data_IF_988641029501
#
_entry.id   IF_988641029501
#
_cell.length_a   1.000
_cell.length_b   1.000
_cell.length_c   1.000
_cell.angle_alpha   90.00
_cell.angle_beta   90.00
_cell.angle_gamma   90.00
#
_symmetry.space_group_name_H-M   'P 1'
#
loop_
_entity.id
_entity.type
_entity.pdbx_description
1 polymer ?
#
# COMPACT_ATOMS: atom_id res chain seq x y z
N UNK A 1 -5.80 -9.04 14.69
CA UNK A 1 -4.48 -9.95 14.37
C UNK A 1 -5.14 -10.58 13.17
N UNK A 2 -6.48 -11.76 13.10
CA UNK A 2 -7.03 -12.86 12.11
C UNK A 2 -7.13 -12.03 10.72
N UNK A 3 -8.09 -11.26 10.52
CA UNK A 3 -8.49 -10.53 9.15
C UNK A 3 -6.90 -9.85 8.82
N UNK A 4 -5.56 -9.56 9.52
CA UNK A 4 -4.85 -8.96 8.88
C UNK A 4 -3.93 -10.45 7.72
N UNK A 5 -3.92 -11.35 8.54
CA UNK A 5 -3.44 -12.71 8.41
C UNK A 5 -4.07 -13.03 6.85
N UNK A 6 -5.32 -12.91 7.34
CA UNK A 6 -6.49 -13.22 5.71
C UNK A 6 -5.56 -12.70 4.64
N UNK A 7 -6.23 -11.17 5.00
CA UNK A 7 -5.07 -10.61 3.55
C UNK A 7 -4.04 -10.85 3.46
N UNK A 8 -3.21 -10.72 4.24
CA UNK A 8 -1.87 -10.82 3.75
C UNK A 8 -1.42 -12.14 3.10
N UNK A 9 -2.17 -12.98 3.56
CA UNK A 9 -2.60 -14.62 3.33
C UNK A 9 -2.69 -14.75 1.51
N UNK A 10 -3.60 -14.30 1.61
CA UNK A 10 -4.54 -14.28 0.16
C UNK A 10 -3.86 -13.88 -0.98
N UNK A 11 -3.40 -12.36 -0.44
CA UNK A 11 -2.13 -11.63 -1.50
C UNK A 11 -1.39 -12.56 -2.15
N UNK A 12 -0.61 -12.86 -1.69
CA UNK A 12 0.39 -13.89 -3.24
C UNK A 12 -0.21 -14.90 -3.92
N UNK A 13 -1.44 -15.64 -3.44
CA UNK A 13 -2.53 -16.34 -4.38
C UNK A 13 -3.00 -15.53 -5.62
N UNK A 14 -2.89 -14.51 -5.44
CA UNK A 14 -4.06 -13.86 -6.70
C UNK A 14 -2.86 -13.19 -7.52
N UNK A 15 -1.44 -13.30 -6.99
CA UNK A 15 -0.24 -12.67 -8.17
C UNK A 15 0.03 -12.96 -9.13
N UNK A 16 -0.20 -12.38 -10.31
CA UNK A 16 -0.04 -12.97 -11.37
C UNK A 16 1.97 -13.42 -11.72
N UNK A 17 1.75 -14.70 -12.37
CA UNK A 17 3.25 -14.93 -12.85
C UNK A 17 3.67 -13.85 -13.62
N UNK A 18 4.80 -13.20 -13.20
CA UNK A 18 5.43 -12.50 -14.53
C UNK A 18 7.20 -12.89 -14.59
N UNK A 19 7.77 -12.76 -15.56
CA UNK A 19 9.41 -12.85 -15.55
C UNK A 19 10.06 -11.34 -14.74
N UNK A 20 10.67 -11.74 -14.28
CA UNK A 20 11.67 -10.05 -13.46
C UNK A 20 11.87 -9.48 -14.47
N UNK A 21 12.35 -10.40 -15.84
CA UNK A 21 13.01 -9.49 -16.69
C UNK A 21 11.75 -8.75 -17.60
N UNK A 22 11.58 -8.95 -17.94
CA UNK A 22 10.02 -8.42 -18.55
C UNK A 22 9.34 -7.38 -17.60
N UNK A 23 9.46 -7.22 -16.31
CA UNK A 23 8.84 -5.89 -15.81
C UNK A 23 10.22 -5.40 -15.46
N UNK A 24 11.78 -5.84 -15.16
CA UNK A 24 12.86 -4.40 -15.20
C UNK A 24 12.69 -3.80 -16.61
N UNK A 25 12.31 -4.67 -17.80
CA UNK A 25 12.19 -3.62 -19.19
C UNK A 25 11.64 -2.84 -19.41
N UNK A 26 10.29 -3.52 -19.22
CA UNK A 26 8.85 -2.72 -20.01
C UNK A 26 8.23 -1.34 -18.65
N UNK A 27 8.38 -1.43 -17.45
CA UNK A 27 8.46 -0.95 -16.29
C UNK A 27 9.22 -0.64 -15.17
N UNK A 28 10.55 -0.34 -15.66
CA UNK A 28 12.00 0.27 -14.55
C UNK A 28 11.51 1.71 -14.15
N UNK A 29 11.00 2.24 -15.23
CA UNK A 29 10.87 3.89 -14.26
C UNK A 29 9.64 4.03 -13.54
N UNK A 30 8.58 2.92 -13.80
CA UNK A 30 7.24 2.99 -12.80
C UNK A 30 7.68 2.35 -11.59
N UNK A 31 8.45 1.27 -11.73
CA UNK A 31 9.43 0.53 -10.21
C UNK A 31 9.95 1.72 -9.18
N UNK A 32 10.86 2.10 -10.15
CA UNK A 32 11.83 3.59 -9.22
C UNK A 32 11.28 4.27 -9.07
N UNK A 33 9.76 5.16 -9.39
CA UNK A 33 8.86 5.90 -9.46
C UNK A 33 8.18 5.43 -8.14
N UNK A 34 7.28 4.35 -7.99
CA UNK A 34 6.64 3.99 -6.98
C UNK A 34 7.79 3.43 -6.14
N UNK A 35 9.15 2.83 -5.85
CA UNK A 35 9.80 2.06 -4.65
C UNK A 35 10.28 3.56 -4.07
N UNK A 36 10.67 4.55 -4.79
CA UNK A 36 11.48 5.83 -4.61
C UNK A 36 10.35 6.52 -3.67
N UNK A 37 9.00 6.76 -4.28
CA UNK A 37 8.05 7.33 -3.08
C UNK A 37 7.69 7.00 -1.99
N UNK A 38 7.52 5.35 -1.79
CA UNK A 38 7.81 4.65 -0.97
C UNK A 38 8.90 5.19 0.10
N UNK A 39 9.86 4.53 -0.07
CA UNK A 39 11.07 4.88 0.82
C UNK A 39 11.66 6.16 1.20
N UNK A 40 11.28 7.66 0.27
CA UNK A 40 10.98 8.83 0.71
C UNK A 40 9.53 9.19 1.91
N UNK A 41 9.16 8.40 1.67
CA UNK A 41 7.80 9.14 2.18
C UNK A 41 7.79 8.09 3.85
N UNK A 42 8.56 7.24 4.05
CA UNK A 42 8.95 6.88 5.03
C UNK A 42 9.95 7.48 5.83
N UNK A 43 11.45 7.58 4.87
CA UNK A 43 12.85 8.59 5.79
C UNK A 43 12.26 9.53 6.03
N UNK A 44 11.43 10.18 5.20
CA UNK A 44 11.43 11.98 5.02
C UNK A 44 10.33 12.77 6.30
N UNK A 45 9.05 11.66 6.06
CA UNK A 45 8.23 11.74 7.41
C UNK A 45 8.47 11.36 8.65
N UNK A 46 9.16 10.09 8.79
CA UNK A 46 9.32 9.56 9.85
C UNK A 46 10.77 10.38 10.19
N UNK A 47 11.57 10.89 9.78
CA UNK A 47 13.01 11.96 10.10
C UNK A 47 12.24 13.26 10.64
N UNK A 48 11.30 13.66 10.25
CA UNK A 48 10.58 14.90 10.27
C UNK A 48 9.93 14.77 12.05
N UNK A 49 9.21 13.51 11.53
CA UNK A 49 8.43 13.12 12.84
C UNK A 49 9.18 13.12 14.11
N UNK A 50 10.71 12.59 14.14
CA UNK A 50 11.62 12.05 15.06
C UNK A 50 12.47 13.62 15.77
N UNK A 51 12.74 14.40 14.60
CA UNK A 51 13.58 15.36 15.27
C UNK A 51 12.70 16.74 14.92
N UNK A 52 11.81 16.84 14.46
CA UNK A 52 11.05 18.14 14.35
C UNK A 52 9.74 18.00 15.58
N UNK A 53 8.67 17.13 14.96
CA UNK A 53 7.81 17.01 16.20
C UNK A 53 8.09 16.28 17.61
N UNK A 54 9.42 16.13 17.64
CA UNK A 54 9.71 15.58 18.84
C UNK A 54 10.32 17.06 19.75
N UNK A 55 11.18 17.80 19.06
CA UNK A 55 11.46 18.73 19.49
C UNK A 55 10.73 19.60 20.05
N UNK A 56 8.97 19.51 19.57
CA UNK A 56 8.21 20.45 20.32
C UNK A 56 7.43 19.90 20.77
N UNK A 57 7.29 18.33 20.73
CA UNK A 57 6.55 17.52 22.15
C UNK A 57 7.89 16.46 22.40
N UNK A 58 8.46 16.52 23.27
CA UNK A 58 9.24 15.41 23.84
C UNK A 58 8.80 14.31 24.23
N UNK A 59 8.01 14.34 24.58
CA UNK A 59 7.17 13.07 25.41
C UNK A 59 6.24 12.26 24.29
N UNK A 60 6.50 12.08 22.70
CA UNK A 60 5.81 11.59 22.45
C UNK A 60 7.00 10.59 21.92
N UNK A 61 5.98 9.66 21.63
CA UNK A 61 7.00 7.84 20.87
C UNK A 61 7.77 8.09 19.75
N UNK A 62 9.13 7.94 19.69
CA UNK A 62 10.32 8.05 18.38
C UNK A 62 9.37 7.57 17.62
N UNK A 63 7.98 6.10 17.29
CA UNK A 63 7.78 5.75 15.89
C UNK A 63 6.22 6.81 15.84
N UNK A 64 6.26 8.33 16.24
CA UNK A 64 5.26 8.60 16.02
C UNK A 64 4.99 9.40 14.78
N UNK A 65 6.18 9.92 13.86
CA UNK A 65 6.18 10.03 12.56
C UNK A 65 6.31 9.03 11.64
N UNK A 66 6.41 7.73 11.88
CA UNK A 66 5.97 6.37 11.01
C UNK A 66 4.41 6.28 11.06
N UNK A 67 3.61 7.25 11.66
CA UNK A 67 2.34 6.77 11.89
C UNK A 67 1.42 7.30 10.78
N UNK A 68 2.45 8.34 9.99
CA UNK A 68 1.88 8.74 8.88
C UNK A 68 2.04 7.79 7.32
N UNK A 69 3.37 7.60 6.83
CA UNK A 69 3.58 6.71 6.07
C UNK A 69 2.80 4.97 6.30
N UNK A 70 2.83 4.85 7.64
CA UNK A 70 2.13 3.79 8.08
C UNK A 70 0.48 3.77 7.16
N UNK A 71 -0.11 4.54 7.47
CA UNK A 71 -1.77 5.15 7.23
C UNK A 71 -1.82 5.39 5.45
N UNK A 72 -1.16 6.36 5.23
CA UNK A 72 -1.05 6.86 3.75
C UNK A 72 -0.85 5.70 2.77
N UNK A 73 0.70 5.40 2.84
CA UNK A 73 1.28 4.69 2.10
C UNK A 73 0.52 2.94 2.05
N UNK A 74 0.48 2.46 3.19
CA UNK A 74 -0.21 1.39 3.68
C UNK A 74 -1.72 0.92 3.86
N UNK A 75 -2.44 2.35 3.98
CA UNK A 75 -3.77 2.25 4.13
C UNK A 75 -3.83 1.53 5.55
N UNK A 76 -5.47 1.47 5.24
CA UNK A 76 -5.86 0.45 6.73
C UNK A 76 -5.18 -0.81 7.25
N UNK A 77 -4.94 -1.34 6.42
CA UNK A 77 -4.42 -3.00 6.33
C UNK A 77 -2.86 -2.93 7.18
N UNK A 78 -1.92 -1.88 6.65
CA UNK A 78 -0.54 -1.75 7.44
C UNK A 78 -1.27 -1.06 8.73
N UNK A 79 -1.79 -0.06 8.17
CA UNK A 79 -1.78 0.72 9.86
C UNK A 79 -2.60 -0.37 11.16
N UNK A 80 -3.17 -1.01 10.45
CA UNK A 80 -3.99 -2.42 11.26
C UNK A 80 -2.63 -3.45 11.85
N UNK A 81 -1.59 -3.59 10.83
CA UNK A 81 -0.73 -4.48 11.40
C UNK A 81 0.27 -4.07 12.07
N UNK A 82 0.75 -3.03 11.61
CA UNK A 82 1.87 -2.06 12.33
C UNK A 82 1.60 -1.62 13.76
N UNK A 83 0.67 -0.72 13.94
CA UNK A 83 -0.33 -0.54 14.89
C UNK A 83 -0.51 -1.74 15.88
N UNK A 84 -0.90 -2.62 15.85
CA UNK A 84 -1.18 -3.91 16.31
C UNK A 84 -0.17 -4.55 16.95
N UNK A 85 1.25 -4.71 15.79
CA UNK A 85 2.92 -4.61 16.71
C UNK A 85 3.35 -3.91 17.53
N UNK A 86 3.24 -2.67 17.30
CA UNK A 86 3.54 -1.78 18.72
C UNK A 86 2.87 -1.85 19.71
N UNK A 87 1.67 -2.06 19.87
CA UNK A 87 0.45 -2.72 20.79
C UNK A 87 1.04 -3.16 21.61
N UNK A 88 1.54 -4.60 21.29
CA UNK A 88 2.04 -5.99 21.49
C UNK A 88 3.44 -5.64 21.75
N UNK A 89 4.05 -4.45 21.62
CA UNK A 89 5.35 -3.94 21.91
C UNK A 89 5.36 -3.01 22.90
N UNK A 90 4.09 -2.58 23.49
CA UNK A 90 4.08 -1.73 24.44
C UNK A 90 3.16 -0.45 24.46
N UNK A 91 3.40 -0.07 22.94
CA UNK A 91 2.19 1.13 22.44
C UNK A 91 1.35 1.35 22.38
N UNK A 92 0.36 1.14 23.19
CA UNK A 92 -1.15 1.20 22.88
C UNK A 92 -1.93 2.31 22.53
N UNK A 93 -1.57 3.62 22.13
CA UNK A 93 -1.98 4.47 21.04
C UNK A 93 -1.96 3.99 19.67
N UNK A 94 -0.91 3.16 19.39
CA UNK A 94 -0.22 3.19 17.85
C UNK A 94 -1.78 3.30 16.54
N UNK A 95 -2.32 1.84 16.92
CA UNK A 95 -3.20 1.22 16.27
C UNK A 95 -4.07 2.30 16.28
N UNK A 96 -4.58 3.39 16.89
CA UNK A 96 -5.71 4.27 16.80
C UNK A 96 -4.92 5.61 15.97
N UNK A 97 -3.78 6.08 16.11
CA UNK A 97 -2.82 6.74 15.58
C UNK A 97 -2.73 6.60 13.71
N UNK A 98 -2.69 4.94 13.87
CA UNK A 98 -1.96 4.90 12.56
C UNK A 98 -3.93 4.41 11.62
N UNK A 99 -4.48 4.29 12.32
CA UNK A 99 -6.02 4.57 11.09
C UNK A 99 -6.62 5.36 11.37
N UNK A 100 -6.10 6.53 12.36
CA UNK A 100 -6.85 8.13 12.52
C UNK A 100 -5.76 8.84 11.29
N UNK A 101 -5.14 8.03 10.75
CA UNK A 101 -3.89 8.73 9.68
C UNK A 101 -4.51 8.03 8.78
N UNK A 102 -4.43 6.69 8.47
CA UNK A 102 -4.93 6.10 7.13
C UNK A 102 -6.13 6.47 6.41
N UNK A 103 -7.38 7.22 7.80
CA UNK A 103 -8.29 7.57 6.90
C UNK A 103 -8.89 9.11 6.62
N UNK A 104 -7.76 9.86 7.34
CA UNK A 104 -7.23 11.01 6.89
C UNK A 104 -6.42 11.25 5.55
N UNK A 105 -5.58 10.04 5.64
CA UNK A 105 -5.31 10.01 3.86
C UNK A 105 -6.19 9.83 2.97
N UNK A 106 -7.56 8.95 3.23
CA UNK A 106 -8.27 9.03 2.23
C UNK A 106 -8.53 10.01 1.83
N UNK A 107 -9.16 11.07 3.00
CA UNK A 107 -10.17 12.15 2.75
C UNK A 107 -8.57 13.11 1.70
N UNK A 108 -7.87 13.05 2.38
CA UNK A 108 -6.59 13.91 1.30
C UNK A 108 -6.44 13.45 0.17
N UNK A 109 -6.50 12.00 -0.34
CA UNK A 109 -6.99 11.52 -1.52
C UNK A 109 -7.67 12.09 -1.92
N UNK A 110 -8.67 12.53 -1.95
CA UNK A 110 -9.78 12.57 -2.42
C UNK A 110 -9.80 13.86 -2.87
N UNK A 111 -9.56 14.99 -2.26
CA UNK A 111 -9.51 16.25 -2.19
C UNK A 111 -8.12 16.70 -2.57
N UNK A 112 -7.27 16.56 -2.24
CA UNK A 112 -5.73 16.59 -3.06
C UNK A 112 -6.28 16.31 -4.17
N UNK A 113 -6.67 15.10 -4.61
CA UNK A 113 -6.78 14.44 -6.25
C UNK A 113 -7.31 15.32 -7.07
N UNK A 114 -8.49 16.21 -6.59
CA UNK A 114 -9.94 16.35 -7.28
C UNK A 114 -8.96 18.02 -7.34
N UNK A 115 -8.44 18.47 -6.79
CA UNK A 115 -7.68 19.97 -6.67
C UNK A 115 -6.59 19.52 -7.79
N UNK A 116 -5.74 18.66 -8.04
CA UNK A 116 -4.99 18.57 -8.71
C UNK A 116 -5.68 18.61 -9.94
N UNK A 117 -6.46 17.26 -10.23
CA UNK A 117 -6.77 17.70 -11.43
C UNK A 117 -7.77 18.34 -12.06
N UNK A 118 -8.45 19.43 -10.85
CA UNK A 118 -9.25 20.28 -11.47
C UNK A 118 -7.53 21.39 -12.09
N UNK A 119 -6.93 21.63 -11.23
CA UNK A 119 -5.26 22.22 -11.94
C UNK A 119 -4.97 21.74 -13.12
N UNK A 120 -5.08 20.95 -13.20
CA UNK A 120 -4.18 19.95 -14.50
C UNK A 120 -4.96 20.42 -15.38
N UNK A 121 -6.54 19.85 -15.70
CA UNK A 121 -7.31 20.45 -16.85
C UNK A 121 -7.26 21.90 -16.99
N UNK A 122 -7.20 22.81 -16.48
CA UNK A 122 -7.26 23.70 -16.41
C UNK A 122 -5.99 24.65 -17.04
N UNK A 123 -5.06 23.96 -16.70
CA UNK A 123 -3.14 24.36 -17.69
C UNK A 123 -2.94 23.29 -18.68
N UNK A 124 -4.02 22.38 -18.83
CA UNK A 124 -3.88 21.19 -20.31
C UNK A 124 -2.75 20.10 -19.98
N UNK A 125 -2.55 19.91 -18.87
CA UNK A 125 -1.23 18.87 -18.09
C UNK A 125 -2.03 17.77 -18.62
N UNK A 126 -3.26 17.41 -18.57
CA UNK A 126 -3.96 16.08 -19.00
C UNK A 126 -3.86 15.64 -20.38
N UNK A 127 -3.85 14.34 -20.44
CA UNK A 127 -3.81 13.43 -21.80
C UNK A 127 -4.99 13.16 -22.89
N UNK A 128 -6.45 13.15 -21.69
CA UNK A 128 -7.33 12.54 -22.53
C UNK A 128 -8.44 13.00 -21.97
N UNK A 129 -8.82 13.98 -21.02
CA UNK A 129 -9.82 14.80 -20.79
C UNK A 129 -9.58 16.74 -20.99
N UNK A 130 -10.69 17.24 -21.40
CA UNK A 130 -10.30 18.74 -21.27
C UNK A 130 -11.03 19.39 -20.56
N UNK A 131 -11.83 18.71 -19.80
CA UNK A 131 -13.19 19.84 -18.80
C UNK A 131 -13.29 18.66 -17.63
N UNK A 132 -13.59 19.15 -17.09
CA UNK A 132 -13.40 18.45 -15.38
C UNK A 132 -15.08 17.80 -14.90
N UNK A 133 -16.61 18.72 -16.39
CA UNK A 133 -17.58 17.63 -15.93
C UNK A 133 -17.81 17.18 -16.73
N UNK A 134 -16.82 15.84 -17.34
CA UNK A 134 -16.98 14.97 -18.12
C UNK A 134 -16.88 13.69 -17.18
N UNK A 135 -17.28 13.67 -16.07
CA UNK A 135 -16.97 12.77 -14.93
C UNK A 135 -17.84 11.55 -15.17
N UNK A 136 -17.32 10.20 -15.22
CA UNK A 136 -18.07 9.48 -15.76
C UNK A 136 -19.36 8.92 -13.97
N UNK A 137 -20.67 8.49 -14.67
CA UNK A 137 -21.40 8.11 -13.68
C UNK A 137 -21.41 7.39 -12.71
N UNK A 138 -20.71 6.43 -13.18
CA UNK A 138 -20.09 5.13 -11.88
C UNK A 138 -19.09 6.20 -10.92
N UNK A 139 -18.44 6.80 -10.95
CA UNK A 139 -17.57 7.64 -9.80
C UNK A 139 -19.42 8.80 -9.11
N UNK A 140 -19.57 8.84 -9.47
CA UNK A 140 -20.91 9.37 -8.92
C UNK A 140 -21.91 8.69 -8.32
N UNK A 141 -21.95 7.63 -8.59
CA UNK A 141 -23.47 6.82 -8.14
C UNK A 141 -22.94 5.62 -7.11
N UNK A 142 -21.50 5.35 -7.59
CA UNK A 142 -20.34 3.85 -6.87
C UNK A 142 -21.32 2.62 -8.01
N UNK A 143 -22.27 2.63 -8.77
CA UNK A 143 -22.85 1.62 -9.39
C UNK A 143 -21.58 1.20 -10.96
N UNK A 144 -21.89 0.27 -10.61
CA UNK A 144 -21.21 -0.38 -12.58
C UNK A 144 -21.88 -0.45 -13.18
N UNK A 145 -22.16 0.34 -14.87
CA UNK A 145 -23.37 -0.30 -15.64
C UNK A 145 -22.47 -1.67 -16.01
N UNK A 146 -23.89 -1.96 -16.58
CA UNK A 146 -23.81 -3.70 -16.82
C UNK A 146 -23.36 -4.25 -17.77
N UNK A 147 -22.73 -3.37 -18.74
CA UNK A 147 -21.45 -3.78 -20.03
C UNK A 147 -19.97 -3.59 -18.78
N UNK A 148 -19.95 -3.34 -18.05
CA UNK A 148 -18.53 -3.29 -17.17
C UNK A 148 -18.84 -3.80 -15.74
N UNK A 149 -19.02 -4.70 -15.81
CA UNK A 149 -19.66 -5.78 -14.41
C UNK A 149 -18.43 -7.17 -15.05
N UNK A 150 -17.53 -7.12 -13.81
CA UNK A 150 -16.30 -8.21 -14.41
C UNK A 150 -16.90 -9.01 -13.60
N UNK A 151 -17.04 -10.65 -14.06
CA UNK A 151 -16.48 -11.31 -13.00
C UNK A 151 -15.47 -11.66 -11.83
N UNK A 152 -16.49 -11.77 -11.10
CA UNK A 152 -15.62 -12.03 -9.50
C UNK A 152 -14.77 -13.35 -9.29
N UNK A 153 -15.21 -14.25 -10.31
CA UNK A 153 -14.26 -15.41 -10.22
C UNK A 153 -15.13 -16.41 -10.90
N UNK A 154 -14.17 -17.54 -11.06
CA UNK A 154 -14.91 -18.86 -12.00
C UNK A 154 -14.92 -19.91 -10.89
N UNK A 155 -15.93 -20.81 -11.66
CA UNK A 155 -16.06 -21.88 -10.46
C UNK A 155 -15.30 -23.18 -10.95
N UNK A 156 -14.11 -23.78 -10.10
CA UNK A 156 -12.52 -24.14 -10.26
C UNK A 156 -13.43 -25.61 -9.89
N UNK A 157 -13.86 -25.86 -9.34
CA UNK A 157 -14.42 -26.88 -8.12
C UNK A 157 -16.23 -27.30 -8.50
N UNK A 158 -16.20 -29.05 -9.18
CA UNK A 158 -17.80 -29.04 -8.85
C UNK A 158 -18.39 -29.20 -7.75
N UNK A 159 -19.85 -28.25 -7.70
CA UNK A 159 -20.62 -28.35 -6.42
C UNK A 159 -20.90 -29.54 -5.93
N UNK A 160 -20.69 -30.87 -6.58
CA UNK A 160 -20.83 -32.10 -6.25
C UNK A 160 -19.30 -32.24 -4.81
N UNK A 161 -18.68 -31.42 -5.03
CA UNK A 161 -17.46 -31.61 -4.41
C UNK A 161 -17.27 -30.75 -3.07
N UNK A 162 -17.18 -29.75 -3.51
CA UNK A 162 -16.88 -28.63 -2.65
C UNK A 162 -16.89 -27.54 -3.30
N UNK A 163 -18.13 -26.36 -2.76
CA UNK A 163 -18.38 -25.06 -3.33
C UNK A 163 -16.94 -24.34 -4.11
N UNK A 164 -16.90 -23.68 -4.61
CA UNK A 164 -15.83 -23.15 -5.14
C UNK A 164 -15.04 -21.75 -4.34
N UNK A 165 -16.13 -20.96 -3.76
CA UNK A 165 -15.77 -19.98 -2.65
C UNK A 165 -15.73 -20.48 -1.41
N UNK A 166 -16.10 -21.73 -1.01
CA UNK A 166 -15.74 -22.16 0.19
C UNK A 166 -14.29 -22.73 0.32
N UNK A 167 -13.82 -23.47 -0.50
CA UNK A 167 -12.60 -24.08 -0.83
C UNK A 167 -11.61 -22.83 -0.94
N UNK A 168 -11.81 -21.83 -1.96
CA UNK A 168 -10.71 -20.67 -1.36
C UNK A 168 -10.91 -19.68 -0.22
N UNK A 169 -11.87 -19.56 0.52
CA UNK A 169 -12.14 -18.96 1.84
C UNK A 169 -11.37 -20.06 2.73
N UNK A 170 -11.27 -21.56 2.50
CA UNK A 170 -10.42 -22.71 3.21
C UNK A 170 -9.17 -22.55 3.28
N UNK A 171 -8.62 -22.27 1.90
CA UNK A 171 -7.16 -22.16 1.46
C UNK A 171 -6.96 -20.69 2.47
N UNK A 172 -7.02 -20.01 2.04
CA UNK A 172 -6.46 -18.63 2.86
C UNK A 172 -6.74 -18.95 4.36
N UNK A 173 -7.53 -19.59 4.82
CA UNK A 173 -7.29 -20.02 6.27
C UNK A 173 -6.46 -20.76 6.70
N UNK A 174 -6.33 -21.70 5.87
CA UNK A 174 -5.13 -22.92 6.01
C UNK A 174 -3.84 -21.77 6.02
N UNK A 175 -3.57 -21.09 4.80
CA UNK A 175 -2.52 -20.01 4.50
C UNK A 175 -2.05 -18.97 6.18
N UNK A 176 -3.12 -18.42 6.39
CA UNK A 176 -2.70 -17.81 7.98
C UNK A 176 -2.88 -18.93 9.23
N UNK A 177 -3.46 -19.94 8.89
CA UNK A 177 -2.79 -20.79 9.83
C UNK A 177 -1.35 -21.38 10.16
N UNK A 178 -1.31 -21.61 8.82
CA UNK A 178 -0.06 -21.91 9.02
C UNK A 178 1.27 -20.74 8.97
N UNK A 179 0.89 -19.36 8.84
CA UNK A 179 1.34 -18.23 9.33
C UNK A 179 1.36 -17.97 10.82
N UNK A 180 0.53 -18.49 10.93
CA UNK A 180 0.41 -18.52 12.80
C UNK A 180 1.40 -19.23 14.08
N UNK A 181 1.42 -20.57 13.12
CA UNK A 181 2.33 -21.67 13.50
C UNK A 181 3.38 -21.44 13.43
N UNK A 182 4.37 -20.96 12.00
CA UNK A 182 5.51 -20.43 11.88
C UNK A 182 5.74 -19.22 12.92
N UNK A 183 4.97 -18.32 13.11
CA UNK A 183 5.33 -17.09 14.23
C UNK A 183 5.04 -17.31 15.27
N UNK A 184 4.43 -18.57 15.84
CA UNK A 184 4.36 -18.76 17.55
C UNK A 184 5.44 -19.65 17.48
N UNK A 185 6.21 -20.62 16.77
CA UNK A 185 7.06 -21.92 16.44
C UNK A 185 8.08 -20.40 16.68
N UNK A 186 8.64 -19.44 16.14
CA UNK A 186 9.49 -18.95 15.86
C UNK A 186 9.91 -17.91 17.29
N UNK A 187 8.70 -17.38 17.99
CA UNK A 187 8.57 -16.79 19.46
C UNK A 187 9.14 -17.72 20.22
N UNK A 188 8.57 -18.96 20.33
CA UNK A 188 9.30 -19.90 21.12
C UNK A 188 10.73 -20.14 20.97
N UNK A 189 11.28 -20.29 19.87
CA UNK A 189 12.80 -20.49 19.92
C UNK A 189 13.98 -19.45 20.03
N UNK A 190 13.30 -18.44 19.43
CA UNK A 190 13.89 -16.73 19.05
C UNK A 190 12.85 -15.70 19.76
N UNK A 191 13.00 -15.57 21.31
CA UNK A 191 12.23 -14.30 21.75
C UNK A 191 12.10 -13.29 21.58
N UNK A 192 13.35 -13.18 20.82
CA UNK A 192 13.52 -11.61 21.03
C UNK A 192 13.25 -11.58 19.45
N UNK A 193 12.63 -12.23 18.36
CA UNK A 193 12.49 -11.97 17.18
C UNK A 193 10.94 -12.41 17.00
N UNK A 194 10.50 -11.33 17.45
CA UNK A 194 8.52 -11.76 17.37
C UNK A 194 8.45 -11.29 15.72
N UNK A 195 8.27 -12.16 14.65
CA UNK A 195 7.43 -12.01 13.56
C UNK A 195 6.19 -11.80 13.49
N UNK A 196 5.64 -10.98 13.27
CA UNK A 196 3.54 -10.41 12.85
C UNK A 196 3.21 -12.05 12.30
N UNK A 197 1.94 -12.38 12.52
CA UNK A 197 1.26 -13.49 12.00
C UNK A 197 1.14 -13.04 10.26
N UNK A 198 0.80 -11.85 10.21
CA UNK A 198 0.90 -11.53 9.28
C UNK A 198 1.58 -11.20 7.93
N UNK A 199 3.08 -11.72 8.34
CA UNK A 199 4.22 -11.89 7.84
C UNK A 199 4.64 -12.88 7.13
N UNK A 200 4.38 -13.71 8.35
CA UNK A 200 4.25 -15.48 8.52
C UNK A 200 3.45 -15.80 6.87
N UNK A 201 2.76 -15.28 7.37
CA UNK A 201 0.90 -15.83 6.41
C UNK A 201 1.80 -15.10 4.72
N UNK A 202 1.89 -14.23 4.49
CA UNK A 202 2.77 -13.41 3.32
C UNK A 202 3.31 -14.73 2.99
N UNK A 203 4.42 -14.84 3.47
CA UNK A 203 5.58 -15.50 2.82
C UNK A 203 5.45 -16.99 2.98
N UNK A 204 4.49 -17.64 3.81
CA UNK A 204 3.43 -19.36 3.53
C UNK A 204 2.90 -19.25 1.96
N UNK A 205 2.08 -18.02 2.04
CA UNK A 205 1.31 -17.79 0.91
C UNK A 205 2.39 -17.52 -0.27
N UNK A 206 3.32 -16.92 -0.33
CA UNK A 206 4.07 -16.88 -1.81
C UNK A 206 4.76 -18.42 -1.87
N UNK A 207 5.04 -19.27 -0.31
CA UNK A 207 5.72 -20.77 -1.02
C UNK A 207 5.09 -21.25 -1.42
N UNK A 208 3.68 -21.85 -0.95
CA UNK A 208 2.82 -22.01 -1.65
C UNK A 208 2.14 -21.95 -2.86
N UNK A 209 1.96 -20.45 -3.22
CA UNK A 209 1.82 -19.98 -4.68
C UNK A 209 2.69 -21.01 -5.64
N UNK A 210 3.78 -20.76 -5.12
CA UNK A 210 5.00 -21.43 -5.72
C UNK A 210 5.50 -22.63 -5.93
N UNK A 211 4.77 -23.57 -5.38
CA UNK A 211 4.88 -25.19 -5.43
C UNK A 211 2.92 -25.70 -6.32
N UNK A 212 2.00 -24.93 -5.65
CA UNK A 212 1.13 -24.61 -6.53
C UNK A 212 1.03 -24.33 -8.08
N UNK A 213 1.69 -23.27 -8.40
CA UNK A 213 2.01 -23.54 -9.78
C UNK A 213 2.96 -24.59 -10.48
N UNK A 214 3.96 -25.29 -9.59
CA UNK A 214 4.42 -26.22 -10.18
C UNK A 214 3.84 -27.40 -10.19
N UNK A 215 2.97 -27.70 -9.56
CA UNK A 215 1.86 -28.85 -9.51
C UNK A 215 0.61 -28.66 -10.58
N UNK A 216 -0.29 -29.26 -10.45
CA UNK A 216 -1.93 -29.46 -11.00
C UNK A 216 -2.70 -28.74 -10.20
N UNK A 217 -1.96 -28.41 -9.33
CA UNK A 217 -3.10 -28.07 -8.02
C UNK A 217 -3.47 -26.61 -8.37
N UNK A 218 -2.27 -25.67 -9.04
CA UNK A 218 -2.93 -24.54 -9.53
C UNK A 218 -4.15 -24.22 -10.69
N UNK A 219 -4.46 -25.42 -11.50
CA UNK A 219 -6.02 -25.52 -11.78
C UNK A 219 -6.85 -24.95 -11.12
N UNK A 220 -7.15 -25.72 -9.69
CA UNK A 220 -8.21 -25.07 -8.95
C UNK A 220 -8.33 -23.77 -7.92
N UNK A 221 -7.07 -23.00 -8.77
CA UNK A 221 -7.13 -21.82 -7.77
C UNK A 221 -7.86 -21.09 -8.83
N UNK A 222 -8.53 -20.07 -8.26
CA UNK A 222 -9.03 -18.77 -9.45
C UNK A 222 -8.33 -17.30 -8.38
N UNK A 223 -7.22 -17.10 -9.48
CA UNK A 223 -6.89 -15.62 -9.04
C UNK A 223 -7.91 -14.46 -8.74
N UNK A 224 -9.13 -14.02 -9.93
CA UNK A 224 -9.80 -13.47 -9.13
C UNK A 224 -10.87 -13.50 -8.14
N UNK A 225 -11.09 -14.67 -7.84
CA UNK A 225 -11.51 -15.22 -6.46
C UNK A 225 -10.52 -14.79 -5.22
N UNK A 226 -9.37 -15.12 -5.21
CA UNK A 226 -8.57 -15.46 -4.37
C UNK A 226 -8.56 -13.80 -3.89
N UNK A 227 -8.37 -12.85 -5.01
CA UNK A 227 -8.39 -11.27 -5.05
C UNK A 227 -9.78 -10.91 -4.15
N UNK A 228 -10.80 -10.84 -4.81
CA UNK A 228 -11.78 -11.02 -3.89
C UNK A 228 -12.10 -10.73 -2.69
N UNK A 229 -11.53 -11.99 -2.21
CA UNK A 229 -11.48 -12.72 -0.90
C UNK A 229 -10.32 -11.31 0.59
N UNK A 230 -9.33 -11.17 -0.45
CA UNK A 230 -8.52 -10.14 0.08
C UNK A 230 -8.88 -8.67 0.16
N UNK A 231 -9.80 -8.39 -0.94
CA UNK A 231 -10.57 -7.30 -0.45
C UNK A 231 -11.53 -6.96 0.45
N UNK A 232 -12.29 -7.88 -0.17
CA UNK A 232 -13.56 -8.39 1.39
C UNK A 232 -12.78 -8.19 2.35
N UNK A 233 -11.26 -9.09 2.83
CA UNK A 233 -11.25 -9.11 4.02
C UNK A 233 -10.42 -7.89 4.97
N UNK A 234 -10.01 -6.95 3.91
CA UNK A 234 -9.62 -6.11 4.03
C UNK A 234 -10.61 -4.86 4.39
N UNK A 235 -11.86 -4.94 3.57
CA UNK A 235 -12.93 -3.81 3.62
C UNK A 235 -13.36 -4.36 5.03
N UNK A 236 -13.09 -5.46 5.31
CA UNK A 236 -14.04 -5.76 6.92
C UNK A 236 -12.88 -5.55 8.01
N UNK A 237 -11.44 -5.43 7.43
CA UNK A 237 -10.65 -5.15 8.70
C UNK A 237 -10.83 -3.23 8.68
N UNK A 238 -10.72 -2.45 7.49
CA UNK A 238 -11.23 -0.79 7.68
C UNK A 238 -11.99 -0.62 8.18
N UNK A 239 -13.68 -1.30 8.38
CA UNK A 239 -14.80 -1.07 9.44
C UNK A 239 -14.27 -1.47 10.73
N UNK A 240 -14.10 -2.82 10.73
CA UNK A 240 -13.33 -2.72 12.34
C UNK A 240 -12.63 -2.01 12.89
N UNK A 241 -11.63 -1.60 12.15
CA UNK A 241 -10.50 -1.32 12.45
C UNK A 241 -10.59 0.59 12.36
N UNK A 242 -11.72 1.42 11.99
CA UNK A 242 -12.14 2.47 12.18
C UNK A 242 -12.79 2.43 13.07
N UNK A 243 -13.95 1.53 13.32
CA UNK A 243 -15.05 1.69 15.04
C UNK A 243 -13.97 1.51 15.96
N UNK A 244 -12.86 0.70 15.77
CA UNK A 244 -11.90 0.60 17.24
C UNK A 244 -11.08 2.13 17.16
N UNK A 245 -11.20 3.09 16.63
CA UNK A 245 -10.62 4.19 17.15
C UNK A 245 -10.56 4.79 18.30
N UNK A 246 -10.07 4.66 19.45
CA UNK A 246 -10.42 5.37 20.88
C UNK A 246 -10.55 7.25 20.35
N UNK A 247 -11.27 7.68 20.45
CA UNK A 247 -11.42 9.22 20.23
C UNK A 247 -10.67 9.86 21.28
N UNK A 248 -10.52 9.38 22.83
CA UNK A 248 -9.81 10.27 23.59
C UNK A 248 -7.81 10.55 23.49
N UNK A 249 -7.36 9.48 22.33
CA UNK A 249 -6.53 8.93 21.99
C UNK A 249 -6.54 10.11 20.73
N UNK A 250 -7.09 10.29 19.87
CA UNK A 250 -7.12 11.34 18.67
C UNK A 250 -6.87 13.07 19.83
N UNK A 251 -7.76 12.82 20.41
CA UNK A 251 -7.91 14.30 21.08
C UNK A 251 -6.89 14.57 22.08
N UNK A 252 -6.07 13.65 22.64
CA UNK A 252 -4.82 13.52 23.27
C UNK A 252 -3.56 14.14 22.24
N UNK A 253 -3.76 13.62 20.89
CA UNK A 253 -2.45 13.51 19.95
C UNK A 253 -3.08 14.88 18.91
N UNK A 254 -4.01 15.84 18.83
CA UNK A 254 -4.49 16.40 17.79
C UNK A 254 -3.15 17.49 17.57
N UNK A 255 -2.95 17.87 18.43
CA UNK A 255 -1.77 18.99 17.38
C UNK A 255 -1.03 18.27 16.88
N UNK A 256 0.18 17.86 17.47
CA UNK A 256 1.17 17.05 16.64
C UNK A 256 0.68 15.69 15.59
N UNK A 257 -0.04 15.18 15.60
CA UNK A 257 -1.12 14.79 14.76
C UNK A 257 -1.34 16.09 13.05
N UNK A 258 -1.78 16.89 13.52
CA UNK A 258 -2.43 17.56 12.68
C UNK A 258 -0.88 18.14 12.11
N UNK A 259 -0.19 18.54 12.76
CA UNK A 259 1.13 19.35 12.19
C UNK A 259 2.07 17.74 11.23
N UNK A 260 1.67 16.86 11.89
CA UNK A 260 2.56 15.93 10.94
C UNK A 260 1.35 15.80 9.67
N UNK A 261 0.49 15.09 9.89
CA UNK A 261 -0.57 15.56 8.45
C UNK A 261 -0.18 16.32 7.76
N UNK A 262 -0.46 17.70 8.15
CA UNK A 262 0.08 18.90 6.80
C UNK A 262 1.19 19.07 6.24
N UNK A 263 2.23 18.26 7.45
CA UNK A 263 3.80 18.17 6.89
C UNK A 263 3.85 17.14 5.81
N UNK A 264 3.13 16.00 6.14
CA UNK A 264 3.38 14.67 5.68
C UNK A 264 2.29 14.85 4.33
N UNK A 265 1.82 15.21 3.76
CA UNK A 265 0.63 15.78 2.50
C UNK A 265 1.67 16.63 2.22
N UNK A 266 2.17 17.55 2.36
CA UNK A 266 3.14 18.56 1.49
C UNK A 266 4.22 17.72 1.00
N UNK A 267 4.99 16.48 2.24
CA UNK A 267 5.81 15.91 1.61
C UNK A 267 5.75 15.19 0.39
N UNK A 268 4.68 14.48 0.26
CA UNK A 268 4.23 13.29 -0.60
C UNK A 268 3.90 13.92 -1.63
N UNK A 269 3.15 15.04 -1.68
CA UNK A 269 2.94 16.44 -3.12
C UNK A 269 3.90 16.60 -4.12
N UNK A 270 5.61 16.87 -2.92
CA UNK A 270 6.81 17.14 -3.36
C UNK A 270 7.26 16.19 -4.11
N UNK A 271 7.06 14.64 -3.26
CA UNK A 271 7.82 13.92 -4.08
C UNK A 271 6.47 13.13 -5.30
N UNK A 272 5.50 13.20 -5.32
CA UNK A 272 4.64 12.55 -5.81
C UNK A 272 4.98 13.46 -7.62
N UNK A 273 4.99 14.83 -7.39
CA UNK A 273 4.80 16.15 -8.45
C UNK A 273 6.21 15.82 -9.22
N UNK A 274 7.47 15.92 -8.01
CA UNK A 274 8.46 16.10 -8.85
C UNK A 274 9.41 14.56 -9.38
N UNK A 275 9.35 13.42 -8.86
CA UNK A 275 9.41 12.16 -9.67
C UNK A 275 8.31 12.00 -10.75
N UNK A 276 7.10 12.24 -10.42
CA UNK A 276 6.28 11.99 -11.67
C UNK A 276 7.07 12.66 -12.78
N UNK A 277 7.44 14.11 -12.97
CA UNK A 277 7.83 14.67 -13.83
C UNK A 277 9.03 14.34 -14.22
N UNK A 278 9.79 13.62 -13.47
CA UNK A 278 11.29 13.43 -14.04
C UNK A 278 11.46 11.44 -14.32
N UNK A 279 10.41 10.60 -13.84
CA UNK A 279 10.37 9.89 -14.00
C UNK A 279 9.36 9.05 -15.14
N UNK A 280 8.49 9.94 -15.45
CA UNK A 280 7.54 9.52 -16.36
C UNK A 280 7.47 10.13 -17.48
N UNK A 281 7.76 9.40 -18.86
CA UNK A 281 8.19 9.57 -20.08
C UNK A 281 6.88 10.37 -20.29
N UNK A 282 5.77 9.16 -20.34
CA UNK A 282 4.60 9.57 -20.92
C UNK A 282 3.49 9.71 -20.49
N UNK A 283 2.85 10.93 -20.41
CA UNK A 283 1.40 10.48 -19.54
C UNK A 283 1.77 10.82 -18.17
N UNK A 284 3.00 11.44 -18.18
CA UNK A 284 3.19 12.18 -16.57
C UNK A 284 2.11 12.10 -15.51
N UNK A 285 0.90 13.31 -15.99
CA UNK A 285 0.02 13.37 -14.73
C UNK A 285 -0.45 12.64 -14.78
N UNK A 286 -1.54 11.53 -15.14
CA UNK A 286 -2.12 10.50 -15.24
C UNK A 286 -1.08 9.16 -14.09
N UNK A 287 0.58 9.16 -14.34
CA UNK A 287 0.64 8.36 -13.87
C UNK A 287 1.23 8.96 -12.24
N UNK A 288 1.18 10.55 -12.11
CA UNK A 288 1.63 11.22 -10.86
C UNK A 288 0.33 11.25 -9.96
N UNK A 289 -1.36 11.19 -10.78
CA UNK A 289 -2.52 11.34 -9.70
C UNK A 289 -2.57 10.13 -9.35
N UNK A 290 -2.33 9.25 -10.42
CA UNK A 290 -2.41 7.79 -9.45
C UNK A 290 -1.97 7.36 -8.18
N UNK A 291 0.00 7.58 -8.29
CA UNK A 291 0.50 7.43 -7.44
C UNK A 291 0.00 8.31 -6.14
N UNK A 292 -0.69 9.65 -6.43
CA UNK A 292 -1.36 10.55 -5.24
C UNK A 292 -2.19 9.53 -4.40
N UNK A 293 -3.46 9.14 -5.25
CA UNK A 293 -4.26 8.58 -4.88
C UNK A 293 -3.65 7.23 -3.98
N UNK A 294 -2.70 6.64 -4.58
CA UNK A 294 -2.15 5.61 -3.45
C UNK A 294 -0.79 6.00 -2.50
N UNK A 295 -0.32 6.82 -2.92
CA UNK A 295 0.50 7.18 -1.63
C UNK A 295 -0.04 7.56 -0.38
N UNK A 296 -1.34 8.54 -0.79
CA UNK A 296 -1.84 8.92 0.70
C UNK A 296 -3.26 8.50 1.01
N UNK A 297 -3.91 7.39 0.52
CA UNK A 297 -5.08 6.44 0.09
C UNK A 297 -5.32 5.08 0.24
N UNK A 298 -5.33 5.02 -1.04
CA UNK A 298 -5.33 3.25 -1.32
C UNK A 298 -4.64 3.06 -2.80
N UNK A 299 -5.36 1.97 -3.28
CA UNK A 299 -4.52 2.07 -4.34
C UNK A 299 -6.24 1.69 -5.04
N UNK A 300 -7.42 1.50 -4.60
CA UNK A 300 -8.58 2.29 -5.38
C UNK A 300 -8.93 3.58 -5.29
N UNK A 301 -8.45 4.53 -4.92
CA UNK A 301 -8.07 6.28 -4.77
C UNK A 301 -7.30 6.56 -5.93
N UNK A 302 -6.40 5.77 -6.04
CA UNK A 302 -5.51 5.59 -7.41
C UNK A 302 -6.21 5.43 -8.88
N UNK A 303 -6.77 4.22 -8.58
CA UNK A 303 -7.32 3.90 -9.44
C UNK A 303 -8.74 4.91 -10.21
N UNK A 304 -9.59 5.37 -9.04
CA UNK A 304 -10.73 6.07 -8.95
C UNK A 304 -10.05 7.73 -9.79
N UNK A 305 -9.21 7.96 -8.82
CA UNK A 305 -8.40 9.47 -9.49
C UNK A 305 -7.77 9.68 -11.11
N UNK A 306 -7.20 8.21 -11.54
CA UNK A 306 -6.35 7.75 -12.61
C UNK A 306 -7.81 7.90 -13.59
N UNK A 307 -9.51 7.54 -13.20
CA UNK A 307 -10.32 6.85 -14.11
C UNK A 307 -10.79 8.70 -14.63
N UNK A 308 -10.94 9.47 -13.66
CA UNK A 308 -11.04 11.08 -13.72
C UNK A 308 -9.99 11.20 -15.13
N UNK A 309 -9.03 10.79 -15.34
CA UNK A 309 -8.45 11.70 -16.19
C UNK A 309 -7.86 10.60 -17.12
N UNK A 310 -8.29 9.75 -16.83
CA UNK A 310 -7.84 8.29 -18.63
C UNK A 310 -9.30 7.99 -18.07
N UNK A 311 -10.28 7.93 -18.30
CA UNK A 311 -11.51 6.82 -18.17
C UNK A 311 -11.15 5.37 -19.36
N UNK A 312 -10.67 5.40 -20.02
CA UNK A 312 -10.69 4.29 -21.10
C UNK A 312 -9.26 3.91 -20.16
N UNK A 313 -8.50 3.75 -19.27
CA UNK A 313 -6.97 3.53 -19.07
C UNK A 313 -6.12 3.20 -20.48
N UNK A 314 -6.14 4.41 -20.92
CA UNK A 314 -5.08 4.46 -22.16
C UNK A 314 -3.93 4.47 -22.00
N UNK A 315 -3.26 5.45 -20.74
CA UNK A 315 -2.46 5.61 -20.37
C UNK A 315 -1.73 4.61 -19.76
N UNK A 316 -2.09 2.97 -19.85
CA UNK A 316 -1.24 1.97 -19.38
C UNK A 316 -0.84 1.85 -17.86
N UNK A 317 -1.28 3.53 -17.05
CA UNK A 317 -0.21 3.43 -15.94
C UNK A 317 -0.82 2.55 -15.14
N UNK A 318 -1.96 1.67 -14.69
CA UNK A 318 -2.68 0.53 -13.89
C UNK A 318 -1.29 -0.56 -14.32
N UNK A 319 -1.67 -1.25 -15.53
CA UNK A 319 -0.62 -2.27 -15.99
C UNK A 319 0.48 -1.83 -15.30
N UNK A 320 1.23 -0.82 -16.11
CA UNK A 320 2.72 -0.50 -15.71
C UNK A 320 2.97 -0.75 -14.55
N UNK A 321 1.77 -0.16 -13.24
CA UNK A 321 1.98 -0.04 -11.97
C UNK A 321 2.15 -1.67 -10.75
N UNK A 322 0.83 -2.59 -11.94
CA UNK A 322 0.48 -3.86 -11.50
C UNK A 322 1.90 -4.56 -11.14
N UNK A 323 2.58 -4.41 -12.58
CA UNK A 323 3.96 -5.50 -12.58
C UNK A 323 4.83 -4.79 -11.61
N UNK A 324 4.93 -3.12 -11.41
CA UNK A 324 5.98 -2.82 -10.59
C UNK A 324 5.95 -3.12 -9.41
N UNK A 325 4.60 -3.37 -8.91
CA UNK A 325 4.65 -3.87 -7.55
C UNK A 325 5.39 -4.77 -7.48
N UNK A 326 5.16 -5.92 -7.87
CA UNK A 326 5.89 -7.44 -8.12
C UNK A 326 7.11 -7.40 -6.76
N UNK A 327 8.02 -6.29 -7.31
CA UNK A 327 9.55 -6.45 -6.69
C UNK A 327 9.24 -5.49 -5.58
N UNK A 328 7.46 -4.18 -5.12
CA UNK A 328 8.03 -4.01 -4.30
C UNK A 328 7.46 -4.35 -3.25
N UNK A 329 6.22 -5.42 -3.29
CA UNK A 329 5.74 -5.88 -2.45
C UNK A 329 6.70 -6.76 -1.39
N UNK A 330 7.55 -7.29 -1.17
CA UNK A 330 8.83 -8.08 -0.22
C UNK A 330 9.36 -6.92 0.89
N UNK A 331 9.60 -6.01 -0.44
CA UNK A 331 10.39 -4.67 0.60
C UNK A 331 9.49 -4.01 1.71
N UNK A 332 7.94 -3.59 1.05
CA UNK A 332 6.80 -3.24 1.82
C UNK A 332 6.49 -3.93 2.97
N UNK A 333 6.69 -5.88 2.69
CA UNK A 333 6.58 -6.84 3.99
C UNK A 333 7.61 -6.22 4.68
N UNK A 334 8.45 -6.49 4.48
CA UNK A 334 10.17 -5.91 5.40
C UNK A 334 10.07 -5.00 6.16
N UNK A 335 9.22 -3.63 5.74
CA UNK A 335 9.24 -2.54 6.64
C UNK A 335 7.87 -2.73 7.59
N UNK A 336 6.79 -3.28 7.01
CA UNK A 336 6.10 -3.54 8.05
C UNK A 336 6.35 -4.64 9.18
N UNK A 337 7.12 -5.52 8.60
CA UNK A 337 7.67 -6.48 9.58
C UNK A 337 8.88 -5.89 10.88
N UNK A 338 9.46 -5.50 10.20
CA UNK A 338 10.52 -5.20 10.68
C UNK A 338 10.58 -3.05 12.12
N UNK A 339 9.65 -2.68 11.02
CA UNK A 339 9.75 -1.27 11.74
C UNK A 339 9.77 -0.94 13.18
N UNK A 340 8.35 -1.80 13.78
CA UNK A 340 8.23 -1.83 15.31
C UNK A 340 9.11 -2.37 16.11
N UNK A 341 9.64 -3.52 15.25
CA UNK A 341 10.70 -3.98 16.36
C UNK A 341 12.20 -3.20 16.04
N UNK A 342 12.53 -2.27 15.16
CA UNK A 342 13.72 -1.86 15.05
C UNK A 342 13.55 -0.51 15.63
N UNK A 343 12.44 0.17 15.94
CA UNK A 343 12.14 1.11 16.99
C UNK A 343 12.18 1.20 18.10
N UNK A 344 11.37 0.13 18.73
CA UNK A 344 11.49 -0.40 20.03
C UNK A 344 12.64 -0.51 20.81
N UNK A 345 13.66 -1.07 20.08
CA UNK A 345 15.07 -1.05 20.25
C UNK A 345 16.03 -0.34 19.72
N UNK A 346 15.74 0.94 19.47
CA UNK A 346 16.33 2.56 19.45
C UNK A 346 16.90 2.42 17.99
N UNK A 347 16.40 1.24 17.06
CA UNK A 347 17.20 1.59 15.56
C UNK A 347 16.59 1.88 13.95
N UNK A 348 15.47 2.30 14.94
CA UNK A 348 14.71 3.69 14.07
C UNK A 348 15.17 4.78 13.02
N UNK A 349 15.76 5.53 13.67
CA UNK A 349 16.90 6.19 12.91
C UNK A 349 17.40 5.28 11.51
N UNK A 350 18.33 4.39 12.44
CA UNK A 350 18.78 3.89 11.16
C UNK A 350 18.75 3.17 10.08
N UNK A 351 17.12 3.10 10.20
CA UNK A 351 16.11 1.99 9.47
C UNK A 351 15.77 2.85 8.73
N UNK A 352 15.15 4.65 8.85
CA UNK A 352 15.11 5.96 8.24
C UNK A 352 16.02 6.15 7.24
N UNK A 353 17.29 6.50 7.73
CA UNK A 353 18.37 6.45 7.17
C UNK A 353 18.77 5.56 5.59
N UNK A 354 18.56 4.11 5.93
CA UNK A 354 18.53 3.07 4.94
C UNK A 354 17.34 3.29 4.08
N UNK A 355 15.97 3.63 4.26
CA UNK A 355 15.52 4.02 3.28
C UNK A 355 15.70 5.29 2.34
N UNK A 356 16.34 6.36 3.21
CA UNK A 356 16.87 6.93 2.11
C UNK A 356 17.86 6.98 1.39
N UNK A 357 19.11 6.39 1.46
CA UNK A 357 20.18 5.79 1.26
C UNK A 357 19.77 4.83 0.02
N UNK A 358 18.55 4.02 0.06
CA UNK A 358 18.06 2.84 -1.01
C UNK A 358 17.34 3.83 -1.91
N UNK A 359 16.67 4.97 -1.39
CA UNK A 359 16.15 5.69 -2.70
C UNK A 359 17.03 6.59 -3.38
N UNK A 360 17.88 6.82 -2.87
CA UNK A 360 18.96 7.38 -3.47
C UNK A 360 19.72 7.10 -4.71
N UNK A 361 20.41 5.76 -4.29
CA UNK A 361 20.73 4.41 -5.32
C UNK A 361 19.69 4.23 -6.28
N UNK A 362 18.99 3.99 -5.89
CA UNK A 362 17.84 3.36 -7.01
C UNK A 362 17.30 4.82 -7.89
N UNK A 363 17.59 6.03 -7.69
CA UNK A 363 17.83 7.81 -8.30
C UNK A 363 18.74 7.46 -9.35
N UNK A 364 19.92 6.84 -8.70
CA UNK A 364 20.99 7.11 -9.28
C UNK A 364 21.34 5.93 -10.33
N UNK A 365 20.42 4.70 -9.89
CA UNK A 365 20.23 3.83 -11.04
C UNK A 365 19.44 3.91 -11.84
N UNK A 366 17.93 4.62 -11.70
CA UNK A 366 17.13 4.93 -12.70
C UNK A 366 18.19 6.35 -13.51
N UNK A 367 18.83 6.88 -12.94
CA UNK A 367 19.85 8.20 -13.84
C UNK A 367 20.98 7.26 -15.01
N UNK A 368 21.60 6.73 -14.41
CA UNK A 368 22.39 5.49 -15.15
C UNK A 368 21.87 4.85 -16.40
N UNK A 369 20.47 4.40 -15.93
CA UNK A 369 19.42 3.76 -17.19
C UNK A 369 18.61 4.76 -17.72
N UNK A 370 18.79 5.81 -17.55
CA UNK A 370 18.31 6.24 -18.76
C UNK A 370 16.87 7.04 -18.86
N UNK A 371 16.52 6.37 -17.45
CA UNK A 371 14.96 6.67 -16.91
C UNK A 371 14.89 8.05 -16.76
N UNK A 372 15.57 8.77 -15.84
CA UNK A 372 15.41 10.16 -15.75
C UNK A 372 15.37 11.01 -16.88
N UNK A 373 14.15 11.91 -16.69
CA UNK A 373 13.97 13.06 -17.59
C UNK A 373 14.62 13.93 -17.84
N UNK A 374 15.65 14.85 -18.09
CA UNK A 374 15.69 16.43 -18.32
C UNK A 374 14.67 17.22 -18.64
N UNK A 375 13.85 17.59 -18.33
CA UNK A 375 13.15 18.51 -18.77
C UNK A 375 13.88 19.99 -18.89
N UNK A 376 14.50 20.29 -19.76
CA UNK A 376 15.15 21.63 -20.07
C UNK A 376 13.57 22.58 -19.33
#
# INVERSE_FOLDING_TARGET
>A
AILIALVFGALPLSSPNVSMKEVAKRVGPMWAYAQVGMLLQWALVGLFGLYVIKLIWPDLNDAFGIMLPTGFYGGHGTAAAIGSAFEGLGWDEARSLGMTTATVGVICSIIGGLLMVKWAAKHKQTAFISDFDDLPDELRSGLLPEDKRDSIGEATTSSISIDTLTFHVALVFVVAFLGYMVSQTVKVYYPVLELPVFSCAFIIGLVLKKFFDATTISRYICPQTTQRLSSSFTDMLVACGVASIKLGVIVKYALPLIVLIIAGVAIVWCITFFLGRRLAKTFWFERMIFAWGWWTGTMAMGIALLRIVDPKLSSKAMDDYAMAYLPIAPIEILLITFVPILFVNGLGVWLLLACLVLSLLILLLAWKMGWWITRS
#
